data_IF_838337011506
#
_entry.id   IF_838337011506
#
_cell.length_a   1.000
_cell.length_b   1.000
_cell.length_c   1.000
_cell.angle_alpha   90.00
_cell.angle_beta   90.00
_cell.angle_gamma   90.00
#
_symmetry.space_group_name_H-M   'P 1'
#
loop_
_entity.id
_entity.type
_entity.pdbx_description
1 polymer ?
#
# COMPACT_ATOMS: atom_id res chain seq x y z
N UNK A 1 -22.54 40.63 14.25
CA UNK A 1 -23.77 40.51 14.97
C UNK A 1 -23.83 40.63 16.11
N UNK A 2 -24.25 41.61 17.10
CA UNK A 2 -24.29 41.31 18.81
C UNK A 2 -25.18 40.32 19.33
N UNK A 3 -24.74 39.18 19.62
CA UNK A 3 -26.16 37.99 20.68
C UNK A 3 -26.10 38.75 21.53
N UNK A 4 -27.58 38.45 22.19
CA UNK A 4 -27.87 38.81 23.39
C UNK A 4 -27.89 38.28 24.09
N UNK A 5 -27.30 37.58 25.10
CA UNK A 5 -27.55 36.72 26.09
C UNK A 5 -28.84 37.09 27.08
N UNK A 6 -30.74 37.14 26.96
CA UNK A 6 -30.88 36.49 28.14
C UNK A 6 -31.68 35.13 28.26
N UNK A 7 -31.34 34.58 29.23
CA UNK A 7 -31.43 33.34 29.53
C UNK A 7 -31.61 33.40 31.39
N UNK A 8 -32.81 33.02 32.25
CA UNK A 8 -33.28 33.01 33.59
C UNK A 8 -32.74 31.67 33.58
N UNK A 9 -32.19 31.18 34.77
CA UNK A 9 -31.66 30.07 35.32
C UNK A 9 -32.70 28.77 36.02
N UNK A 10 -33.69 28.76 35.28
CA UNK A 10 -34.76 27.99 35.60
C UNK A 10 -34.45 26.21 35.12
N UNK A 11 -34.22 25.48 35.82
CA UNK A 11 -34.01 23.95 35.16
C UNK A 11 -35.62 23.91 34.48
N UNK A 12 -35.50 22.99 33.32
CA UNK A 12 -36.74 22.93 32.70
C UNK A 12 -37.21 21.33 32.90
N UNK A 13 -37.87 21.42 33.52
CA UNK A 13 -39.29 19.87 33.75
C UNK A 13 -39.24 19.39 32.32
N UNK A 14 -38.82 18.27 32.12
CA UNK A 14 -39.29 17.45 30.70
C UNK A 14 -40.51 16.40 31.17
N UNK A 15 -41.37 16.19 30.32
CA UNK A 15 -42.41 15.13 30.57
C UNK A 15 -42.35 13.98 29.68
N UNK A 16 -42.35 12.93 30.54
CA UNK A 16 -42.01 11.28 29.47
C UNK A 16 -42.20 11.39 27.99
N UNK A 17 -43.03 12.10 27.46
CA UNK A 17 -43.78 11.90 26.28
C UNK A 17 -42.78 12.29 24.99
N UNK A 18 -41.73 12.91 25.45
CA UNK A 18 -41.14 13.01 24.27
C UNK A 18 -41.12 14.23 23.57
N UNK A 19 -40.40 15.03 22.75
CA UNK A 19 -40.72 16.52 22.38
C UNK A 19 -41.75 16.15 21.05
N UNK A 20 -41.84 14.67 20.81
CA UNK A 20 -42.57 15.00 19.43
C UNK A 20 -44.36 15.17 19.67
N UNK A 21 -45.18 15.39 20.85
CA UNK A 21 -46.29 15.49 21.11
C UNK A 21 -47.15 16.42 20.53
N UNK A 22 -46.12 17.80 20.60
CA UNK A 22 -46.80 19.11 20.42
C UNK A 22 -46.56 19.81 19.30
N UNK A 23 -45.18 20.06 19.24
CA UNK A 23 -44.45 20.62 18.54
C UNK A 23 -44.02 19.73 16.83
N UNK A 24 -44.88 20.71 16.12
CA UNK A 24 -44.70 20.65 14.48
C UNK A 24 -43.58 21.39 14.08
N UNK A 25 -42.21 21.07 14.24
CA UNK A 25 -41.27 21.53 13.92
C UNK A 25 -40.89 22.55 12.57
N UNK A 26 -41.85 21.96 11.46
CA UNK A 26 -42.30 22.63 10.16
C UNK A 26 -42.97 24.01 10.09
N UNK A 27 -44.03 24.14 11.35
CA UNK A 27 -44.67 25.33 11.53
C UNK A 27 -44.97 26.30 12.61
N UNK A 28 -43.66 25.74 13.51
CA UNK A 28 -43.41 26.36 15.03
C UNK A 28 -42.44 28.05 14.67
N UNK A 29 -43.45 28.83 15.80
CA UNK A 29 -42.73 30.38 15.19
C UNK A 29 -41.33 30.42 15.63
N UNK A 30 -40.81 28.73 16.44
CA UNK A 30 -39.22 29.17 17.43
C UNK A 30 -38.73 27.61 16.26
N UNK A 31 -39.13 27.70 15.49
CA UNK A 31 -38.61 26.35 13.86
C UNK A 31 -37.20 27.28 13.42
N UNK A 32 -36.10 25.63 13.25
CA UNK A 32 -35.01 25.42 13.04
C UNK A 32 -35.16 26.36 10.77
N UNK A 33 -36.77 26.11 10.61
CA UNK A 33 -37.17 25.74 9.32
C UNK A 33 -37.63 27.27 8.48
N UNK A 34 -37.17 28.87 9.84
CA UNK A 34 -37.20 30.14 8.94
C UNK A 34 -36.00 30.12 7.75
N UNK A 35 -36.68 31.35 7.53
CA UNK A 35 -35.72 32.22 6.18
C UNK A 35 -33.81 31.97 6.76
N UNK A 36 -33.74 32.15 7.80
CA UNK A 36 -32.26 32.44 8.26
C UNK A 36 -31.66 30.72 8.03
N UNK A 37 -32.31 30.10 8.51
CA UNK A 37 -31.56 28.62 8.20
C UNK A 37 -31.71 28.24 6.83
N UNK A 38 -32.42 28.63 5.94
CA UNK A 38 -32.24 28.22 4.62
C UNK A 38 -31.64 29.06 4.08
N UNK A 39 -30.93 30.34 4.50
CA UNK A 39 -29.81 31.31 4.14
C UNK A 39 -28.39 30.17 4.18
N UNK A 40 -28.81 29.93 5.54
CA UNK A 40 -27.80 29.29 6.54
C UNK A 40 -27.45 27.84 5.38
N UNK A 41 -28.45 26.97 5.55
CA UNK A 41 -27.74 26.18 4.20
C UNK A 41 -27.79 26.14 3.02
N UNK A 42 -28.37 27.19 2.08
CA UNK A 42 -27.62 27.63 1.19
C UNK A 42 -26.41 27.99 1.12
N UNK A 43 -25.79 28.81 1.73
CA UNK A 43 -24.42 29.35 2.28
C UNK A 43 -23.64 27.85 2.53
N UNK A 44 -24.13 27.01 3.29
CA UNK A 44 -23.67 25.70 3.75
C UNK A 44 -23.17 24.68 2.42
N UNK A 45 -24.64 24.65 1.76
CA UNK A 45 -24.31 24.18 0.72
C UNK A 45 -23.30 24.32 -0.59
N UNK A 46 -23.09 25.70 -0.80
CA UNK A 46 -22.46 26.76 -1.27
C UNK A 46 -20.74 26.25 -1.08
N UNK A 47 -20.51 26.42 0.39
CA UNK A 47 -19.08 26.21 1.11
C UNK A 47 -19.12 24.59 0.83
N UNK A 48 -19.65 23.85 0.72
CA UNK A 48 -19.45 22.41 0.00
C UNK A 48 -18.49 21.97 -1.59
N UNK A 49 -19.24 23.10 -1.82
CA UNK A 49 -18.24 22.88 -3.69
C UNK A 49 -17.16 23.55 -3.46
N UNK A 50 -16.21 22.61 -3.79
CA UNK A 50 -14.96 22.85 -3.90
C UNK A 50 -14.51 23.70 -4.56
N UNK A 51 -13.21 24.34 -4.92
CA UNK A 51 -12.72 25.11 -6.29
C UNK A 51 -12.23 24.42 -7.24
N UNK A 52 -12.47 24.45 -8.16
CA UNK A 52 -11.76 23.93 -9.38
C UNK A 52 -10.24 23.99 -9.05
N UNK A 53 -9.49 24.75 -8.56
CA UNK A 53 -8.01 24.05 -8.14
C UNK A 53 -7.87 23.50 -6.72
N UNK A 54 -9.08 22.86 -6.05
CA UNK A 54 -9.22 22.00 -5.30
C UNK A 54 -9.57 20.82 -5.81
N UNK A 55 -10.26 20.42 -6.74
CA UNK A 55 -11.18 19.50 -7.17
C UNK A 55 -10.00 18.79 -7.70
N UNK A 56 -8.72 19.05 -8.25
CA UNK A 56 -7.70 18.34 -9.32
C UNK A 56 -6.24 18.29 -8.71
N UNK A 57 -6.22 18.57 -7.37
CA UNK A 57 -5.34 18.85 -6.53
C UNK A 57 -4.44 17.34 -6.43
N UNK A 58 -3.94 16.55 -7.16
CA UNK A 58 -2.99 15.86 -6.99
C UNK A 58 -1.73 16.27 -5.69
N UNK A 59 -1.92 16.47 -4.81
CA UNK A 59 -0.92 16.75 -3.17
C UNK A 59 0.35 16.40 -3.91
N UNK A 60 0.26 15.20 -4.40
CA UNK A 60 1.87 15.29 -4.43
C UNK A 60 2.52 15.48 -5.42
N UNK A 61 1.64 16.42 -6.60
CA UNK A 61 2.13 17.67 -7.40
C UNK A 61 3.01 18.90 -6.99
N UNK A 62 2.32 19.16 -6.13
CA UNK A 62 2.59 20.59 -5.22
C UNK A 62 4.23 20.06 -4.55
N UNK A 63 5.35 21.16 -5.15
CA UNK A 63 6.56 21.05 -4.96
C UNK A 63 7.04 21.31 -3.17
N UNK A 64 6.06 21.66 -2.71
CA UNK A 64 6.05 22.35 -0.90
C UNK A 64 5.67 20.86 -0.74
N UNK A 65 4.53 20.23 -1.03
CA UNK A 65 4.25 19.04 0.28
C UNK A 65 5.28 18.19 -0.30
N UNK A 66 5.71 18.25 -1.76
CA UNK A 66 6.84 16.92 -2.16
C UNK A 66 7.72 17.23 -1.31
N UNK A 67 8.42 18.29 -1.06
CA UNK A 67 9.63 18.96 -0.26
C UNK A 67 9.45 18.47 1.11
N UNK A 68 8.10 18.47 1.91
CA UNK A 68 7.87 18.52 3.08
C UNK A 68 8.04 16.79 3.24
N UNK A 69 7.66 15.90 2.46
CA UNK A 69 7.13 14.70 2.47
C UNK A 69 8.49 13.49 1.84
N UNK A 70 9.37 14.30 1.06
CA UNK A 70 10.36 13.14 0.96
C UNK A 70 12.01 14.12 0.93
N UNK A 71 12.94 13.64 1.42
CA UNK A 71 14.14 13.81 1.15
C UNK A 71 15.02 13.36 -0.10
N UNK A 72 16.04 14.66 -0.30
CA UNK A 72 16.41 14.74 -1.91
C UNK A 72 16.76 13.29 -2.39
N UNK A 73 17.05 12.35 -1.94
CA UNK A 73 17.64 10.97 -2.41
C UNK A 73 16.09 10.66 -3.23
N UNK A 74 15.25 10.09 -1.98
CA UNK A 74 13.89 9.76 -2.61
C UNK A 74 13.39 10.63 -3.66
N UNK A 75 13.64 11.88 -3.66
CA UNK A 75 12.73 13.01 -4.68
C UNK A 75 13.63 12.25 -6.24
N UNK A 76 14.92 12.58 -6.39
CA UNK A 76 15.50 11.66 -7.56
C UNK A 76 15.26 9.91 -7.81
N UNK A 77 15.24 9.25 -7.10
CA UNK A 77 14.82 8.08 -7.29
C UNK A 77 13.67 8.01 -8.09
N UNK A 78 12.70 8.77 -7.50
CA UNK A 78 11.53 8.90 -7.97
C UNK A 78 10.99 9.67 -9.13
N UNK A 79 11.86 10.46 -9.37
CA UNK A 79 11.99 11.46 -10.70
C UNK A 79 11.72 10.55 -12.26
N UNK A 80 12.19 9.24 -11.97
CA UNK A 80 11.86 8.24 -13.33
C UNK A 80 10.33 7.98 -13.52
N UNK A 81 9.87 7.70 -12.01
CA UNK A 81 8.40 6.99 -12.04
C UNK A 81 7.75 8.27 -12.60
N UNK A 82 7.55 9.92 -11.76
CA UNK A 82 7.03 10.57 -11.98
C UNK A 82 7.09 11.20 -13.32
N UNK A 83 8.19 10.96 -14.27
CA UNK A 83 8.02 11.24 -15.50
C UNK A 83 7.05 10.23 -16.23
N UNK A 84 7.32 9.25 -16.12
CA UNK A 84 6.45 8.32 -16.62
C UNK A 84 4.82 8.56 -16.64
N UNK A 85 4.70 8.43 -15.44
CA UNK A 85 3.25 8.66 -14.79
C UNK A 85 2.65 10.60 -15.14
N UNK A 86 3.51 11.37 -15.93
CA UNK A 86 3.45 12.58 -16.32
C UNK A 86 2.79 12.42 -18.04
N UNK A 87 3.84 11.44 -18.72
CA UNK A 87 3.46 11.23 -20.12
C UNK A 87 1.75 9.82 -19.88
N UNK A 88 1.81 9.19 -19.22
CA UNK A 88 0.70 8.15 -19.19
C UNK A 88 -1.06 9.22 -18.71
N UNK A 89 -0.62 10.58 -18.34
CA UNK A 89 -1.77 11.48 -18.03
C UNK A 89 -2.02 12.31 -18.88
N UNK A 90 -1.51 12.21 -19.98
CA UNK A 90 -2.28 12.21 -21.71
C UNK A 90 -2.72 11.59 -22.00
N UNK A 91 -3.14 10.11 -21.73
CA UNK A 91 -3.57 9.33 -22.18
C UNK A 91 -5.15 8.62 -21.15
N UNK A 92 -4.43 8.65 -20.20
CA UNK A 92 -5.60 8.08 -18.65
C UNK A 92 -5.98 8.94 -17.88
N UNK A 93 -6.98 8.23 -16.87
CA UNK A 93 -7.30 8.83 -15.41
C UNK A 93 -6.11 9.15 -14.80
N UNK A 94 -6.04 9.98 -13.38
CA UNK A 94 -4.97 10.36 -12.87
C UNK A 94 -4.83 8.88 -11.71
N UNK A 95 -5.57 8.40 -11.89
CA UNK A 95 -5.45 6.79 -10.83
C UNK A 95 -4.79 6.08 -11.35
N UNK A 96 -5.05 5.30 -13.16
CA UNK A 96 -4.87 4.86 -13.41
C UNK A 96 -3.32 4.80 -14.04
N UNK A 97 -2.70 6.42 -14.00
CA UNK A 97 -1.53 6.55 -14.18
C UNK A 97 -0.69 6.53 -13.21
N UNK A 98 -1.51 7.22 -11.64
CA UNK A 98 -0.83 6.30 -10.37
C UNK A 98 -0.40 4.66 -10.45
N UNK A 99 -1.37 4.04 -10.99
CA UNK A 99 -1.26 2.44 -10.84
C UNK A 99 0.31 2.35 -11.81
N UNK A 100 -0.21 2.28 -12.88
CA UNK A 100 0.60 2.09 -13.78
C UNK A 100 2.55 2.54 -13.34
N UNK A 101 2.47 4.12 -13.21
CA UNK A 101 3.61 4.04 -12.76
C UNK A 101 4.35 2.99 -11.30
N UNK A 102 3.29 2.76 -10.36
CA UNK A 102 3.73 2.00 -9.40
C UNK A 102 3.97 0.62 -10.08
N UNK A 103 3.24 0.19 -10.66
CA UNK A 103 3.21 -1.31 -11.39
C UNK A 103 4.54 -1.22 -11.84
N UNK A 104 5.13 -0.19 -12.71
CA UNK A 104 6.13 -0.32 -13.89
C UNK A 104 7.46 -0.22 -12.91
N UNK A 105 7.63 0.52 -11.93
CA UNK A 105 8.51 0.81 -11.31
C UNK A 105 9.09 -0.21 -10.38
N UNK A 106 8.11 -0.82 -9.87
CA UNK A 106 8.22 -1.86 -8.84
C UNK A 106 8.13 -3.12 -9.40
N UNK A 107 7.42 -3.20 -10.79
CA UNK A 107 7.54 -4.62 -11.20
C UNK A 107 9.15 -4.71 -12.16
N UNK A 108 9.52 -3.38 -12.45
CA UNK A 108 10.95 -3.46 -13.05
C UNK A 108 12.12 -3.96 -11.58
N UNK A 109 12.12 -3.20 -10.34
CA UNK A 109 12.58 -3.83 -9.70
C UNK A 109 12.69 -5.31 -8.70
N UNK A 110 11.60 -5.78 -8.81
CA UNK A 110 11.81 -7.12 -8.65
C UNK A 110 12.17 -7.82 -9.95
N UNK A 111 11.69 -7.57 -11.04
CA UNK A 111 12.25 -8.23 -12.19
C UNK A 111 13.96 -8.09 -12.04
N UNK A 112 14.27 -7.01 -11.70
CA UNK A 112 15.93 -7.00 -11.77
C UNK A 112 16.55 -7.70 -10.39
N UNK A 113 15.66 -7.86 -9.50
CA UNK A 113 16.53 -8.43 -8.31
C UNK A 113 16.27 -10.08 -8.84
N UNK A 114 15.00 -10.81 -9.39
CA UNK A 114 14.72 -12.07 -9.48
C UNK A 114 15.99 -12.73 -10.66
N UNK A 115 16.54 -11.29 -11.46
CA UNK A 115 17.67 -11.49 -12.55
C UNK A 115 19.02 -11.63 -11.89
N UNK A 116 18.84 -11.08 -11.14
CA UNK A 116 20.28 -10.91 -10.40
C UNK A 116 20.43 -12.32 -9.32
N UNK A 117 18.99 -12.23 -8.54
CA UNK A 117 19.32 -13.60 -7.95
C UNK A 117 19.33 -14.72 -8.32
N UNK A 118 18.80 -14.53 -9.61
CA UNK A 118 18.64 -16.18 -10.64
C UNK A 118 20.32 -16.30 -11.23
N UNK A 119 20.63 -15.13 -11.83
CA UNK A 119 22.16 -15.39 -12.19
C UNK A 119 23.04 -15.32 -11.03
N UNK A 120 23.11 -14.72 -10.28
CA UNK A 120 23.73 -15.23 -8.86
C UNK A 120 23.93 -16.57 -8.38
N UNK A 121 22.96 -17.33 -8.70
CA UNK A 121 22.41 -18.59 -7.81
C UNK A 121 23.18 -19.81 -9.15
N UNK A 122 22.76 -19.32 -10.51
CA UNK A 122 23.18 -20.17 -11.68
C UNK A 122 25.20 -19.98 -11.45
N UNK A 123 25.29 -19.16 -11.20
CA UNK A 123 26.78 -18.78 -11.44
C UNK A 123 27.54 -19.38 -10.37
N UNK A 124 27.14 -19.38 -9.00
CA UNK A 124 27.69 -19.65 -7.75
C UNK A 124 27.22 -21.60 -7.45
N UNK A 125 28.26 -22.35 -7.79
CA UNK A 125 28.30 -23.34 -6.86
C UNK A 125 28.11 -23.64 -5.67
N UNK A 126 27.42 -24.69 -4.75
CA UNK A 126 27.92 -24.58 -3.98
C UNK A 126 28.69 -25.59 -3.27
N UNK A 127 30.09 -25.25 -3.65
CA UNK A 127 31.56 -26.19 -3.39
C UNK A 127 32.04 -26.00 -1.71
N UNK A 128 32.84 -27.35 -1.61
CA UNK A 128 33.65 -26.74 -0.26
C UNK A 128 34.52 -26.22 -0.31
N UNK A 129 35.34 -25.62 -1.61
CA UNK A 129 36.27 -25.11 -1.91
C UNK A 129 36.21 -23.47 -1.44
N UNK A 130 34.94 -22.99 -1.34
CA UNK A 130 34.37 -21.42 -1.49
C UNK A 130 33.94 -21.56 0.41
N UNK A 131 34.48 -20.74 0.86
CA UNK A 131 33.95 -19.93 2.59
C UNK A 131 32.78 -19.41 2.29
N UNK A 132 32.65 -18.29 1.51
CA UNK A 132 31.35 -17.29 1.49
C UNK A 132 30.56 -17.70 0.32
N UNK A 133 29.44 -16.99 0.83
CA UNK A 133 28.04 -17.60 -0.66
C UNK A 133 26.75 -17.68 0.09
N UNK A 134 25.93 -17.61 -0.71
CA UNK A 134 24.66 -18.50 -0.37
C UNK A 134 24.79 -19.87 -0.67
N UNK A 135 24.48 -20.69 0.35
CA UNK A 135 25.00 -22.30 0.68
C UNK A 135 23.40 -22.86 -0.09
N UNK A 136 22.89 -23.84 -0.98
CA UNK A 136 22.00 -23.99 -1.67
C UNK A 136 22.46 -25.75 -1.01
N UNK A 137 21.01 -26.01 -0.48
CA UNK A 137 21.57 -27.52 -0.02
C UNK A 137 19.94 -28.32 -0.68
N UNK A 138 20.54 -29.18 -1.60
CA UNK A 138 19.45 -29.78 -2.62
C UNK A 138 18.81 -30.88 -1.04
N UNK A 139 17.35 -30.80 -1.43
CA UNK A 139 16.82 -31.64 -0.39
C UNK A 139 16.38 -33.16 -1.60
N UNK A 140 16.35 -34.29 -0.79
CA UNK A 140 16.03 -35.47 -1.53
C UNK A 140 14.63 -35.16 -1.94
N UNK A 141 14.69 -35.58 -3.81
CA UNK A 141 13.50 -35.93 -3.81
C UNK A 141 12.62 -37.08 -3.43
N UNK A 142 11.25 -36.58 -4.23
CA UNK A 142 10.30 -37.79 -3.40
C UNK A 142 10.41 -38.64 -4.42
N UNK A 143 10.75 -40.62 -4.26
CA UNK A 143 10.83 -41.29 -5.10
C UNK A 143 9.39 -42.04 -4.62
N UNK A 144 8.80 -42.54 -6.27
CA UNK A 144 7.15 -43.11 -6.61
C UNK A 144 7.38 -44.24 -6.37
N UNK A 145 6.65 -45.15 -6.88
CA UNK A 145 5.97 -46.85 -7.70
C UNK A 145 6.34 -46.33 -9.11
N UNK A 146 7.49 -46.83 -9.30
CA UNK A 146 7.99 -46.64 -11.04
C UNK A 146 9.18 -45.84 -11.37
N UNK A 147 9.38 -45.27 -10.46
CA UNK A 147 11.29 -44.30 -10.29
C UNK A 147 12.17 -46.16 -10.45
N UNK A 148 12.72 -45.80 -11.33
CA UNK A 148 14.05 -46.92 -11.55
C UNK A 148 14.60 -47.17 -10.02
N UNK A 149 14.51 -46.47 -9.28
CA UNK A 149 15.06 -46.23 -8.03
C UNK A 149 13.95 -46.85 -6.76
N UNK A 150 12.98 -47.11 -7.52
CA UNK A 150 11.75 -47.52 -6.54
C UNK A 150 12.12 -49.00 -5.76
N UNK A 151 12.13 -49.52 -4.81
CA UNK A 151 11.73 -48.69 -3.15
C UNK A 151 13.17 -48.21 -2.96
N UNK A 152 14.43 -48.48 -3.67
CA UNK A 152 15.42 -48.23 -2.49
C UNK A 152 16.41 -47.00 -3.38
N UNK A 153 16.23 -45.83 -2.31
CA UNK A 153 16.90 -44.40 -2.92
C UNK A 153 18.58 -44.88 -2.40
N UNK A 154 19.11 -44.90 -3.41
CA UNK A 154 20.39 -45.90 -3.43
C UNK A 154 20.81 -44.51 -3.96
N UNK A 155 20.81 -43.80 -5.02
CA UNK A 155 21.65 -42.65 -5.71
C UNK A 155 21.48 -41.72 -5.25
N UNK A 156 20.53 -41.24 -3.88
CA UNK A 156 20.44 -40.31 -3.14
C UNK A 156 20.90 -40.47 -1.68
N UNK A 157 21.37 -41.85 -0.97
CA UNK A 157 21.20 -42.04 -0.08
C UNK A 157 22.86 -41.66 0.64
N UNK A 158 22.07 -41.03 1.52
CA UNK A 158 22.99 -39.97 2.73
C UNK A 158 22.73 -41.27 4.11
N UNK A 159 24.25 -42.05 4.43
CA UNK A 159 24.27 -42.71 5.70
C UNK A 159 24.63 -41.84 6.69
N UNK A 160 25.58 -41.01 6.83
CA UNK A 160 26.39 -40.54 7.81
C UNK A 160 26.28 -39.19 8.40
N UNK A 161 25.90 -38.44 9.20
CA UNK A 161 25.95 -37.21 9.26
C UNK A 161 26.93 -36.38 8.81
N UNK A 162 27.94 -36.65 8.19
CA UNK A 162 29.00 -36.08 7.04
C UNK A 162 28.67 -36.14 6.23
N UNK A 163 27.65 -36.64 5.29
CA UNK A 163 27.25 -37.04 3.99
C UNK A 163 26.29 -35.07 3.75
N UNK A 164 25.85 -34.99 4.70
CA UNK A 164 24.71 -33.93 4.40
C UNK A 164 25.73 -32.47 4.27
N UNK A 165 26.90 -32.63 4.32
CA UNK A 165 27.61 -31.35 5.01
C UNK A 165 28.98 -31.60 3.67
N UNK A 166 29.16 -32.68 3.04
CA UNK A 166 30.66 -33.04 2.31
C UNK A 166 30.31 -32.48 0.60
N UNK A 167 29.76 -32.00 0.13
CA UNK A 167 29.39 -30.66 -0.62
C UNK A 167 30.24 -31.49 -2.05
N UNK A 168 30.79 -32.14 -2.23
CA UNK A 168 31.52 -32.82 -3.08
C UNK A 168 33.23 -33.11 -2.67
N UNK A 169 33.07 -32.64 -1.74
CA UNK A 169 34.77 -32.70 -0.81
C UNK A 169 35.16 -34.22 -1.22
N UNK A 170 34.15 -35.53 -0.43
CA UNK A 170 34.56 -36.61 -1.25
C UNK A 170 35.10 -37.20 -2.37
N UNK A 171 34.86 -36.40 -3.24
CA UNK A 171 34.80 -36.01 -4.88
C UNK A 171 35.86 -35.74 -5.39
N UNK A 172 36.38 -34.86 -4.26
CA UNK A 172 38.02 -33.90 -4.97
C UNK A 172 39.07 -34.60 -4.80
N UNK A 173 39.79 -34.22 -6.48
CA UNK A 173 40.92 -35.02 -6.02
C UNK A 173 42.47 -34.93 -5.18
N UNK A 174 42.06 -34.34 -4.24
CA UNK A 174 43.06 -33.62 -3.12
C UNK A 174 42.87 -34.32 -2.12
#
# INVERSE_FOLDING_TARGET
MKWSNGGDGTKKHYIIEGPYRTHQWRVGLSSEFQEADRLWRKQYLKDQVLAPKDLHNDMDRLPEFRKARYNLIRRVARMPGDALEGAFRGFMSSQVALLSRLMITRGLFVWALGVGVAFYVTTQESDWTRFQGMRILDRTHAIYPGHPEWPHNTSQKREKPSDFGNRGFEHSTI
#
